data_IF_564731113488
#
_entry.id   IF_564731113488
#
_cell.length_a   1.000
_cell.length_b   1.000
_cell.length_c   1.000
_cell.angle_alpha   90.00
_cell.angle_beta   90.00
_cell.angle_gamma   90.00
#
_symmetry.space_group_name_H-M   'P 1'
#
loop_
_entity.id
_entity.type
_entity.pdbx_description
1 polymer ?
#
# COMPACT_ATOMS: atom_id res chain seq x y z
N UNK A 1 12.63 16.65 -21.70
CA UNK A 1 12.40 15.94 -20.75
C UNK A 1 13.60 14.75 -21.03
N UNK A 2 14.15 13.83 -20.24
CA UNK A 2 14.99 12.48 -20.51
C UNK A 2 13.36 11.43 -19.83
N UNK A 3 13.59 10.91 -20.86
CA UNK A 3 12.49 9.86 -21.53
C UNK A 3 12.95 8.48 -20.18
N UNK A 4 13.87 8.96 -19.11
CA UNK A 4 14.29 7.98 -18.82
C UNK A 4 13.91 6.65 -17.76
N UNK A 5 12.56 7.98 -17.34
CA UNK A 5 11.81 7.58 -16.46
C UNK A 5 10.29 7.64 -16.44
N UNK A 6 9.52 7.52 -17.32
CA UNK A 6 8.07 7.71 -18.08
C UNK A 6 7.31 6.51 -17.19
N UNK A 7 7.99 5.50 -18.05
CA UNK A 7 7.34 4.28 -18.02
C UNK A 7 7.52 4.02 -16.75
N UNK A 8 8.34 4.07 -15.53
CA UNK A 8 8.80 3.72 -14.29
C UNK A 8 7.50 4.39 -13.53
N UNK A 9 7.14 5.59 -13.18
CA UNK A 9 6.46 5.98 -12.51
C UNK A 9 5.36 6.29 -12.80
N UNK A 10 4.53 6.30 -13.92
CA UNK A 10 2.90 6.31 -14.49
C UNK A 10 2.76 4.99 -14.69
N UNK A 11 1.25 4.61 -14.43
CA UNK A 11 0.40 3.55 -14.30
C UNK A 11 0.44 2.73 -15.75
N UNK A 12 0.63 1.90 -15.76
CA UNK A 12 0.63 0.82 -17.08
C UNK A 12 -0.95 1.89 -18.32
N UNK A 13 -2.27 1.31 -17.47
CA UNK A 13 -3.51 1.71 -18.23
C UNK A 13 -2.95 3.54 -18.79
N UNK A 14 -2.58 4.02 -17.85
CA UNK A 14 -2.95 5.41 -18.10
C UNK A 14 -1.91 5.74 -19.63
N UNK A 15 -0.44 5.40 -19.15
CA UNK A 15 0.43 5.31 -20.08
C UNK A 15 -0.04 5.31 -21.62
N UNK A 16 -0.21 3.99 -21.11
CA UNK A 16 -1.14 3.32 -22.41
C UNK A 16 -1.97 4.03 -23.79
N UNK A 17 -2.85 4.66 -22.78
CA UNK A 17 -4.31 5.24 -23.02
C UNK A 17 -3.38 6.70 -23.92
N UNK A 18 -2.43 7.31 -23.46
CA UNK A 18 -1.40 8.35 -24.02
C UNK A 18 -0.60 8.33 -25.25
N UNK A 19 0.14 6.83 -25.33
CA UNK A 19 0.50 6.41 -26.23
C UNK A 19 -0.42 5.54 -27.17
N UNK A 20 -1.64 5.68 -27.36
CA UNK A 20 -2.18 4.93 -28.22
C UNK A 20 -2.97 6.18 -28.66
N UNK A 21 -3.46 7.50 -28.14
CA UNK A 21 -3.64 8.93 -28.82
C UNK A 21 -2.92 9.67 -29.50
N UNK A 22 -1.11 9.13 -28.95
CA UNK A 22 -0.43 9.99 -29.30
C UNK A 22 -0.03 9.50 -31.08
N UNK A 23 -0.19 8.20 -30.99
CA UNK A 23 -0.38 7.15 -32.60
C UNK A 23 -0.74 7.61 -33.30
N UNK A 24 -2.18 7.73 -33.01
CA UNK A 24 -3.21 8.92 -33.56
C UNK A 24 -3.47 10.13 -34.39
N UNK A 25 -2.49 10.51 -33.32
CA UNK A 25 -2.18 11.96 -33.49
C UNK A 25 -0.99 12.33 -34.36
N UNK A 26 0.16 11.33 -34.34
CA UNK A 26 0.80 11.63 -35.44
C UNK A 26 0.33 10.84 -36.92
N UNK A 27 -0.35 10.20 -36.80
CA UNK A 27 -1.07 9.42 -37.93
C UNK A 27 -1.72 10.22 -38.74
N UNK A 28 -2.27 11.46 -37.99
CA UNK A 28 -3.32 12.53 -38.66
C UNK A 28 -2.89 13.77 -39.09
N UNK A 29 -1.13 14.34 -38.43
CA UNK A 29 -0.69 15.53 -38.70
C UNK A 29 -0.20 15.52 -40.22
N UNK A 30 -0.21 14.27 -41.06
CA UNK A 30 0.29 14.64 -42.37
C UNK A 30 -1.21 13.62 -43.62
N UNK A 31 -2.18 13.64 -42.28
CA UNK A 31 -3.60 13.42 -43.19
C UNK A 31 -4.47 14.68 -43.44
N UNK A 32 -4.21 15.13 -44.70
CA UNK A 32 -4.79 16.09 -45.42
C UNK A 32 -6.48 16.08 -45.39
N UNK A 33 -6.76 14.88 -45.42
CA UNK A 33 -8.33 14.20 -46.35
C UNK A 33 -9.30 14.34 -44.78
N UNK A 34 -8.92 15.13 -43.63
CA UNK A 34 -9.60 15.17 -42.43
C UNK A 34 -10.26 16.16 -42.04
N UNK A 35 -11.67 15.93 -41.58
CA UNK A 35 -12.19 17.17 -41.20
C UNK A 35 -11.95 17.67 -40.51
N UNK A 36 -12.19 19.58 -39.66
CA UNK A 36 -11.70 20.15 -38.92
C UNK A 36 -11.97 19.03 -37.20
N UNK A 37 -13.91 18.63 -37.77
CA UNK A 37 -14.04 17.69 -36.40
C UNK A 37 -13.18 16.71 -36.16
N UNK A 38 -12.80 16.15 -37.14
CA UNK A 38 -11.67 14.44 -36.63
C UNK A 38 -10.54 15.12 -35.94
N UNK A 39 -10.04 16.30 -36.69
CA UNK A 39 -8.74 16.71 -35.89
C UNK A 39 -9.35 17.35 -34.34
N UNK A 40 -9.99 18.28 -34.74
CA UNK A 40 -10.56 18.43 -32.83
C UNK A 40 -10.66 17.21 -32.01
N UNK A 41 -11.50 16.52 -32.10
CA UNK A 41 -11.45 14.82 -31.55
C UNK A 41 -10.24 14.66 -31.25
N UNK A 42 -9.56 14.02 -32.05
CA UNK A 42 -7.87 13.97 -31.93
C UNK A 42 -6.79 14.87 -30.94
N UNK A 43 -6.81 15.69 -30.91
CA UNK A 43 -6.41 16.63 -30.41
C UNK A 43 -7.53 17.13 -28.69
N UNK A 44 -8.47 16.61 -28.69
CA UNK A 44 -9.54 16.79 -27.60
C UNK A 44 -8.62 15.16 -26.51
N UNK A 45 -8.86 13.86 -27.55
CA UNK A 45 -8.12 12.79 -26.86
C UNK A 45 -6.56 12.80 -26.34
N UNK A 46 -5.83 13.54 -27.06
CA UNK A 46 -4.81 13.45 -26.65
C UNK A 46 -4.45 14.49 -25.10
N UNK A 47 -5.67 15.49 -25.40
CA UNK A 47 -5.04 16.36 -24.02
C UNK A 47 -5.62 15.71 -22.90
N UNK A 48 -7.13 14.75 -22.98
CA UNK A 48 -8.15 14.07 -21.95
C UNK A 48 -6.78 12.84 -21.47
N UNK A 49 -5.79 12.17 -22.27
CA UNK A 49 -4.90 11.16 -21.94
C UNK A 49 -3.80 12.20 -21.12
N UNK A 50 -3.26 12.94 -21.45
CA UNK A 50 -2.26 13.88 -20.77
C UNK A 50 -2.82 14.04 -19.45
N UNK A 51 -3.89 14.63 -19.54
CA UNK A 51 -4.74 15.07 -17.61
C UNK A 51 -4.92 14.25 -17.13
N UNK A 52 -5.26 13.05 -17.84
CA UNK A 52 -5.64 11.62 -17.08
C UNK A 52 -4.46 10.61 -16.90
N UNK A 53 -3.20 11.07 -16.96
CA UNK A 53 -1.78 10.51 -16.33
C UNK A 53 -1.83 10.45 -14.85
N UNK A 54 -1.54 8.89 -14.37
CA UNK A 54 -1.78 8.71 -13.09
C UNK A 54 -0.30 8.22 -12.52
N UNK A 55 0.29 8.50 -11.63
CA UNK A 55 1.79 8.08 -10.88
C UNK A 55 1.51 7.07 -9.97
N UNK A 56 2.45 6.45 -9.84
CA UNK A 56 2.80 4.69 -9.23
C UNK A 56 2.43 5.45 -7.92
N UNK A 57 2.60 4.64 -6.91
CA UNK A 57 2.92 4.61 -5.83
C UNK A 57 4.38 4.09 -5.50
N UNK A 58 4.71 5.28 -4.18
CA UNK A 58 6.36 5.19 -4.47
C UNK A 58 6.50 4.52 -2.81
N UNK A 59 7.11 3.18 -2.88
CA UNK A 59 7.56 2.38 -2.02
C UNK A 59 8.93 2.65 -1.47
N UNK A 60 9.55 3.12 -0.62
CA UNK A 60 10.60 3.71 -0.14
C UNK A 60 11.29 2.37 1.18
N UNK A 61 12.62 1.68 0.82
CA UNK A 61 12.95 0.44 1.82
C UNK A 61 14.02 0.80 2.62
N UNK A 62 14.16 1.18 3.53
CA UNK A 62 15.10 1.37 4.11
C UNK A 62 15.75 0.10 4.98
N UNK A 63 17.06 -0.56 4.58
CA UNK A 63 17.61 -1.58 5.23
C UNK A 63 19.10 -1.27 5.79
N UNK A 64 18.73 -1.48 6.96
CA UNK A 64 20.29 -1.09 7.43
C UNK A 64 21.16 -0.17 6.45
N UNK A 65 21.08 0.78 6.15
CA UNK A 65 21.99 2.03 5.71
C UNK A 65 21.64 2.34 4.52
N UNK A 66 20.90 0.93 3.90
CA UNK A 66 20.89 1.00 2.57
C UNK A 66 19.36 1.25 2.04
N UNK A 67 18.48 2.24 1.10
CA UNK A 67 17.63 2.62 0.61
C UNK A 67 17.28 2.14 -0.72
N UNK A 68 16.33 1.88 -1.07
CA UNK A 68 15.53 1.26 -2.05
C UNK A 68 14.27 2.19 -2.56
N UNK A 69 14.34 2.33 -3.71
CA UNK A 69 12.80 3.13 -4.02
C UNK A 69 12.18 2.06 -5.46
N UNK A 70 11.45 2.07 -4.90
CA UNK A 70 10.12 0.96 -5.98
C UNK A 70 8.77 2.25 -6.63
N UNK A 71 8.63 1.72 -8.18
CA UNK A 71 7.31 2.46 -8.31
C UNK A 71 6.95 1.06 -8.48
N UNK A 72 5.23 1.47 -7.71
CA UNK A 72 4.19 -0.10 -7.71
C UNK A 72 3.19 0.45 -7.70
N UNK A 73 2.32 -0.17 -8.65
CA UNK A 73 0.81 -0.01 -8.54
C UNK A 73 0.15 -0.15 -7.23
N UNK A 74 -0.94 0.30 -7.19
CA UNK A 74 -1.70 0.15 -6.18
C UNK A 74 -2.54 -1.13 -6.17
N UNK A 75 -2.63 -2.40 -5.18
CA UNK A 75 -2.56 -3.72 -4.93
C UNK A 75 -1.22 -4.34 -5.08
N UNK A 76 -0.19 -4.05 -6.30
CA UNK A 76 1.04 -4.79 -6.03
C UNK A 76 1.52 -5.48 -4.88
N UNK A 77 2.37 -6.47 -4.99
CA UNK A 77 2.40 -7.64 -3.83
C UNK A 77 4.30 -7.34 -3.81
N UNK A 78 4.96 -6.54 -3.00
CA UNK A 78 6.17 -6.01 -2.67
C UNK A 78 6.89 -6.79 -1.50
N UNK A 79 7.44 -7.81 -1.78
CA UNK A 79 8.50 -8.70 -0.53
C UNK A 79 10.10 -8.22 0.03
N UNK A 80 10.08 -8.19 1.02
CA UNK A 80 11.51 -7.24 1.76
C UNK A 80 12.01 -8.58 2.69
N UNK A 81 13.25 -8.58 2.43
CA UNK A 81 13.94 -9.11 3.42
C UNK A 81 15.16 -8.55 4.35
N UNK A 82 15.49 -8.51 5.39
CA UNK A 82 16.13 -8.07 6.53
C UNK A 82 17.17 -8.44 5.92
N UNK A 83 18.48 -8.09 5.66
CA UNK A 83 20.02 -8.02 5.55
C UNK A 83 20.15 -8.74 6.91
N UNK A 84 21.76 -9.42 6.74
CA UNK A 84 22.10 -9.89 7.69
C UNK A 84 23.21 -8.78 8.03
N UNK A 85 23.25 -8.48 9.14
CA UNK A 85 24.37 -7.85 10.11
C UNK A 85 24.97 -8.15 11.13
N UNK A 86 26.46 -7.74 10.83
CA UNK A 86 27.43 -8.35 11.90
C UNK A 86 27.03 -7.65 13.25
N UNK A 87 26.97 -8.12 14.06
CA UNK A 87 26.72 -8.06 16.15
C UNK A 87 24.82 -7.53 15.97
N UNK A 88 24.40 -7.37 15.02
CA UNK A 88 22.76 -7.06 15.06
C UNK A 88 22.53 -8.20 14.15
N UNK A 89 21.12 -8.39 15.41
CA UNK A 89 19.64 -8.76 14.68
C UNK A 89 18.28 -8.06 14.14
N UNK A 90 17.89 -8.66 13.04
CA UNK A 90 16.74 -8.06 12.72
C UNK A 90 15.84 -8.37 14.18
N UNK A 91 14.68 -7.12 14.55
CA UNK A 91 14.16 -7.27 15.35
C UNK A 91 12.42 -7.13 14.63
N UNK A 92 12.30 -5.94 13.68
CA UNK A 92 10.92 -5.72 13.50
C UNK A 92 11.02 -5.09 11.67
N UNK A 93 9.80 -5.10 11.49
CA UNK A 93 9.55 -4.17 10.23
C UNK A 93 8.81 -3.21 10.57
N UNK A 94 8.77 -2.12 10.10
CA UNK A 94 8.00 -0.36 10.55
C UNK A 94 7.23 -0.19 9.25
N UNK A 95 6.21 0.35 9.25
CA UNK A 95 5.68 1.30 8.08
C UNK A 95 5.36 2.85 8.67
N UNK A 96 6.03 3.55 7.71
CA UNK A 96 6.02 5.09 8.54
C UNK A 96 6.49 5.04 9.89
N UNK A 97 7.48 4.57 10.04
CA UNK A 97 7.80 4.13 11.63
C UNK A 97 6.99 3.59 12.51
N UNK A 98 5.84 3.15 12.40
CA UNK A 98 4.84 2.15 12.80
C UNK A 98 5.69 0.57 12.71
N UNK A 99 5.73 -0.08 14.02
CA UNK A 99 5.36 -1.62 13.91
C UNK A 99 4.82 -2.11 13.10
N UNK A 100 5.13 -3.19 12.43
CA UNK A 100 3.71 -4.01 11.35
C UNK A 100 4.01 -5.57 11.09
N UNK A 101 6.00 -6.28 11.40
CA UNK A 101 5.77 -7.23 11.51
C UNK A 101 6.96 -7.34 11.97
N UNK A 102 7.31 -8.97 12.43
CA UNK A 102 8.58 -9.75 13.47
C UNK A 102 9.11 -10.59 12.36
N UNK A 103 8.33 -11.27 11.11
CA UNK A 103 9.08 -11.89 10.32
C UNK A 103 9.74 -11.00 9.29
N UNK A 104 10.83 -12.27 9.14
CA UNK A 104 11.62 -11.96 7.44
C UNK A 104 11.84 -13.18 7.31
N UNK A 105 11.15 -13.22 5.70
CA UNK A 105 10.82 -12.33 4.72
C UNK A 105 9.28 -11.44 5.11
N UNK A 106 8.83 -10.32 4.64
CA UNK A 106 7.23 -10.63 4.86
C UNK A 106 7.23 -9.68 3.49
N UNK A 107 5.78 -10.02 2.79
CA UNK A 107 5.23 -9.33 2.01
C UNK A 107 4.31 -8.53 2.03
N UNK A 108 3.94 -7.54 2.10
CA UNK A 108 2.68 -7.10 1.63
C UNK A 108 2.32 -6.09 0.77
N UNK A 109 0.62 -5.79 0.76
CA UNK A 109 0.51 -4.87 -0.34
C UNK A 109 0.63 -3.23 -0.53
N UNK A 110 0.63 -2.93 -1.66
CA UNK A 110 0.58 -1.47 -2.01
C UNK A 110 -0.33 -0.61 -2.18
N UNK A 111 -0.96 0.07 -1.02
CA UNK A 111 -1.87 0.92 -0.97
C UNK A 111 -1.80 2.75 -1.64
N UNK A 112 -0.57 3.09 -1.76
CA UNK A 112 -0.48 4.25 -1.90
C UNK A 112 1.48 4.23 -1.55
N UNK A 113 1.65 5.95 -1.05
CA UNK A 113 3.11 5.99 -0.71
C UNK A 113 3.59 5.32 0.48
N UNK A 114 4.81 4.58 0.86
CA UNK A 114 4.93 4.15 1.89
C UNK A 114 6.50 3.97 2.35
N UNK A 115 7.22 4.35 3.58
CA UNK A 115 8.24 3.95 3.61
C UNK A 115 7.82 2.63 4.44
N UNK A 116 9.11 1.89 4.53
CA UNK A 116 9.06 0.54 5.00
C UNK A 116 10.83 0.21 5.68
N UNK A 117 10.95 0.17 6.27
CA UNK A 117 12.47 0.18 7.52
C UNK A 117 12.47 -1.06 8.15
N UNK A 118 13.72 -1.86 7.87
CA UNK A 118 14.15 -2.59 8.55
C UNK A 118 14.73 -2.34 10.04
N UNK A 119 14.47 -2.84 11.25
CA UNK A 119 14.41 -2.30 12.16
C UNK A 119 15.56 -3.12 13.01
N UNK A 120 17.03 -2.84 13.16
CA UNK A 120 18.04 -3.84 14.19
C UNK A 120 18.22 -3.40 15.84
N UNK A 121 18.68 -4.64 16.43
CA UNK A 121 19.18 -4.41 17.78
C UNK A 121 20.42 -4.94 17.90
N UNK A 122 21.06 -5.06 18.52
CA UNK A 122 22.13 -5.44 19.37
C UNK A 122 22.39 -7.13 19.57
N UNK A 123 23.11 -8.06 19.20
CA UNK A 123 22.80 -9.44 19.53
C UNK A 123 22.67 -9.71 20.90
N UNK A 124 23.10 -8.85 22.12
CA UNK A 124 22.74 -8.91 23.60
C UNK A 124 21.38 -8.62 24.16
N UNK A 125 20.60 -7.63 22.99
CA UNK A 125 19.27 -7.24 23.68
C UNK A 125 18.28 -7.83 23.43
N UNK A 126 17.44 -8.05 25.06
CA UNK A 126 16.15 -8.73 24.51
C UNK A 126 15.36 -7.70 24.33
N UNK A 127 14.73 -7.86 23.26
CA UNK A 127 13.43 -7.08 22.63
C UNK A 127 11.88 -8.05 22.90
N UNK A 128 11.14 -7.43 23.82
CA UNK A 128 10.31 -7.31 23.89
C UNK A 128 9.29 -6.82 22.72
N UNK A 129 8.52 -8.41 22.64
CA UNK A 129 7.90 -8.12 21.35
C UNK A 129 6.37 -8.00 22.27
N UNK A 130 5.34 -7.07 21.59
CA UNK A 130 4.19 -6.80 21.37
C UNK A 130 3.06 -7.20 20.22
N UNK A 131 2.34 -8.33 20.57
CA UNK A 131 1.70 -8.17 19.59
C UNK A 131 1.09 -6.78 18.51
N UNK A 132 1.65 -7.05 17.27
CA UNK A 132 0.50 -5.96 16.52
C UNK A 132 0.32 -6.56 15.50
N UNK A 133 -1.40 -5.71 15.61
CA UNK A 133 -2.33 -5.69 14.76
C UNK A 133 -2.48 -4.32 13.87
N UNK A 134 -2.49 -4.77 12.69
CA UNK A 134 -3.06 -3.65 11.37
C UNK A 134 -4.28 -4.06 10.52
N UNK A 135 -4.88 -2.72 10.37
CA UNK A 135 -6.53 -3.14 10.47
C UNK A 135 -6.48 -1.81 9.28
N UNK A 136 -6.31 -2.75 7.63
CA UNK A 136 -6.94 -1.88 6.46
C UNK A 136 -8.19 -2.02 6.06
N UNK A 137 -9.04 -0.87 6.23
CA UNK A 137 -10.26 -0.40 5.53
C UNK A 137 -10.26 -0.35 4.62
N UNK A 138 -11.46 -0.74 3.37
CA UNK A 138 -12.06 0.30 2.42
C UNK A 138 -13.14 -0.97 2.12
N UNK A 139 -13.89 1.02 1.50
CA UNK A 139 -15.45 0.21 0.77
C UNK A 139 -15.56 0.34 -0.46
N UNK A 140 -16.35 -1.12 -0.95
CA UNK A 140 -16.75 -1.42 -1.91
C UNK A 140 -17.95 -0.51 -2.26
N UNK A 141 -17.96 0.25 -3.51
CA UNK A 141 -18.95 0.58 -3.97
C UNK A 141 -20.08 0.32 -4.62
N UNK A 142 -19.56 -0.73 -4.86
CA UNK A 142 -20.48 -2.04 -5.83
C UNK A 142 -20.93 -2.53 -5.05
N UNK A 143 -20.91 -2.80 -4.15
CA UNK A 143 -21.49 -3.96 -3.11
C UNK A 143 -22.15 -3.13 -1.95
N UNK A 144 -21.87 -1.62 -1.93
CA UNK A 144 -21.80 -0.78 -0.36
C UNK A 144 -21.35 -1.84 0.56
N UNK A 145 -20.68 -2.05 0.46
CA UNK A 145 -19.94 -2.96 1.72
C UNK A 145 -18.66 -2.61 2.23
N UNK A 146 -18.53 -2.12 3.60
CA UNK A 146 -17.03 -1.60 4.15
C UNK A 146 -16.39 -3.17 4.30
N UNK A 147 -14.81 -3.66 3.99
CA UNK A 147 -14.46 -4.34 4.14
C UNK A 147 -13.07 -4.46 4.98
N UNK A 148 -12.76 -5.35 5.70
CA UNK A 148 -11.98 -4.70 7.08
C UNK A 148 -10.54 -6.17 6.38
N UNK A 149 -9.42 -5.83 6.29
CA UNK A 149 -8.00 -6.80 6.28
C UNK A 149 -7.50 -6.78 7.61
N UNK A 150 -7.37 -7.54 8.33
CA UNK A 150 -6.89 -7.47 9.77
C UNK A 150 -5.78 -8.52 9.66
N UNK A 151 -4.57 -7.99 9.90
CA UNK A 151 -2.83 -8.79 9.70
C UNK A 151 -2.44 -8.39 11.33
N UNK A 152 -2.00 -9.95 11.65
CA UNK A 152 -1.52 -10.03 12.84
C UNK A 152 0.27 -10.38 12.89
N UNK A 153 1.07 -9.80 13.47
CA UNK A 153 2.33 -10.51 14.08
C UNK A 153 2.40 -10.42 15.58
N UNK A 154 2.32 -11.67 15.76
CA UNK A 154 2.24 -12.47 17.48
C UNK A 154 3.60 -12.44 17.72
N UNK A 155 4.51 -12.29 18.49
CA UNK A 155 5.88 -12.58 19.43
C UNK A 155 5.63 -14.66 19.44
N UNK A 156 6.63 -15.07 19.11
CA UNK A 156 6.65 -16.38 19.34
C UNK A 156 5.89 -17.06 20.97
N UNK A 157 5.30 -18.62 20.78
CA UNK A 157 4.66 -19.05 21.89
C UNK A 157 3.06 -18.28 22.27
N UNK A 158 2.99 -17.08 21.72
CA UNK A 158 1.84 -16.44 21.79
C UNK A 158 0.62 -17.51 21.14
N UNK A 159 -0.51 -17.36 22.09
CA UNK A 159 -2.30 -17.73 21.45
C UNK A 159 -2.97 -16.65 21.10
N UNK A 160 -3.71 -16.89 20.51
CA UNK A 160 -5.33 -15.92 20.20
C UNK A 160 -6.14 -16.30 21.17
N UNK A 161 -7.10 -16.27 21.95
CA UNK A 161 -7.55 -16.41 23.00
C UNK A 161 -9.34 -15.93 21.92
N UNK A 162 -9.07 -14.45 21.15
CA UNK A 162 -10.59 -14.13 20.65
C UNK A 162 -9.76 -13.18 19.94
N UNK A 163 -10.58 -12.60 19.02
CA UNK A 163 -9.63 -11.34 17.68
C UNK A 163 -11.71 -11.15 17.38
N UNK A 164 -11.86 -10.57 16.93
CA UNK A 164 -12.49 -9.42 15.97
C UNK A 164 -12.30 -7.95 15.65
N UNK A 165 -13.24 -7.02 15.05
CA UNK A 165 -13.48 -5.47 14.67
C UNK A 165 -14.48 -5.12 16.01
N UNK A 166 -13.97 -3.84 16.38
CA UNK A 166 -15.20 -3.34 16.79
C UNK A 166 -15.56 -1.71 15.85
N UNK A 167 -16.07 -1.62 15.78
CA UNK A 167 -17.04 -0.57 14.62
C UNK A 167 -17.31 0.56 15.64
N UNK A 168 -16.76 1.97 16.17
CA UNK A 168 -17.29 3.10 16.93
C UNK A 168 -17.31 4.23 16.73
N UNK A 169 -18.32 4.97 16.57
CA UNK A 169 -17.86 7.01 16.01
C UNK A 169 -16.37 7.26 17.03
N UNK A 170 -16.54 8.43 16.26
CA UNK A 170 -15.31 9.25 16.70
C UNK A 170 -14.82 9.77 18.64
N UNK A 171 -16.41 9.78 18.76
CA UNK A 171 -16.42 9.72 20.42
C UNK A 171 -15.99 8.46 21.31
N UNK A 172 -16.39 7.74 20.51
CA UNK A 172 -16.09 6.50 21.13
C UNK A 172 -14.49 5.65 20.86
N UNK A 173 -13.75 5.95 20.08
CA UNK A 173 -12.46 5.93 19.42
C UNK A 173 -11.11 6.71 20.68
N UNK A 174 -12.09 7.94 20.63
CA UNK A 174 -11.04 8.88 21.92
C UNK A 174 -11.38 8.54 23.28
N UNK A 175 -12.16 7.48 23.68
CA UNK A 175 -12.21 6.47 24.78
C UNK A 175 -11.79 5.49 24.93
N UNK A 176 -11.45 4.78 23.60
CA UNK A 176 -10.77 3.30 23.51
C UNK A 176 -9.40 3.18 24.80
N UNK A 177 -9.42 2.29 25.13
CA UNK A 177 -8.23 2.08 26.19
C UNK A 177 -8.29 3.21 27.44
N UNK A 178 -9.09 3.84 27.48
CA UNK A 178 -9.09 4.76 28.95
C UNK A 178 -9.88 4.01 29.94
N UNK A 179 -8.65 3.54 31.25
CA UNK A 179 -9.73 3.25 32.16
C UNK A 179 -11.02 3.33 32.74
N UNK A 180 -11.82 2.06 32.80
CA UNK A 180 -13.82 2.44 33.10
C UNK A 180 -14.21 2.47 31.60
N UNK A 181 -13.81 2.50 30.70
CA UNK A 181 -14.63 2.67 29.90
C UNK A 181 -14.61 0.94 28.78
N UNK A 182 -16.38 1.17 28.72
CA UNK A 182 -16.83 -0.18 28.64
C UNK A 182 -17.44 0.44 27.10
N UNK A 183 -17.08 -0.29 26.15
CA UNK A 183 -17.40 -0.46 25.11
C UNK A 183 -18.83 -0.74 24.14
N UNK A 184 -19.83 -0.03 24.49
CA UNK A 184 -20.95 -0.24 24.23
C UNK A 184 -21.00 -0.08 22.50
N UNK A 185 -19.63 -1.29 21.76
CA UNK A 185 -20.11 -1.49 20.35
C UNK A 185 -21.38 -1.73 19.96
N UNK A 186 -21.71 -0.68 18.52
CA UNK A 186 -23.01 -1.19 18.48
C UNK A 186 -22.92 -2.10 17.27
N UNK A 187 -21.39 -2.52 17.15
CA UNK A 187 -21.58 -3.60 16.31
C UNK A 187 -20.42 -4.22 16.58
N UNK A 188 -20.29 -6.00 17.65
CA UNK A 188 -18.97 -6.63 17.58
C UNK A 188 -19.35 -7.68 15.88
N UNK A 189 -18.21 -7.72 15.02
CA UNK A 189 -18.05 -8.62 14.13
C UNK A 189 -17.08 -9.63 15.13
N UNK A 190 -17.77 -11.18 15.20
CA UNK A 190 -16.57 -12.02 15.62
C UNK A 190 -16.60 -12.63 14.27
N UNK A 191 -14.89 -13.25 14.23
CA UNK A 191 -14.44 -13.35 12.80
C UNK A 191 -14.04 -15.03 13.28
N UNK A 192 -13.99 -15.69 12.53
CA UNK A 192 -13.45 -17.25 12.29
C UNK A 192 -11.98 -16.91 11.81
N UNK A 193 -10.87 -17.42 12.73
CA UNK A 193 -9.80 -17.79 12.26
C UNK A 193 -9.22 -18.31 11.49
N UNK A 194 -9.29 -18.01 10.26
CA UNK A 194 -8.45 -18.55 8.91
C UNK A 194 -6.76 -18.79 9.57
N UNK A 195 -6.96 -19.21 10.12
CA UNK A 195 -5.03 -19.84 10.18
C UNK A 195 -4.59 -20.55 8.50
N UNK A 196 -4.21 -19.67 7.59
CA UNK A 196 -3.35 -19.85 6.82
C UNK A 196 -1.42 -20.45 7.54
N UNK A 197 -1.17 -22.10 7.94
CA UNK A 197 -0.44 -22.34 8.44
C UNK A 197 1.07 -21.71 6.78
#
# INVERSE_FOLDING_TARGET
MKEENFAEKYTEATRKALEDDLADAKAAKDNTALSVEEVKWIVESLKTSIEGLQLKAVVTINNNGNTETKYCEVGDQVRVVAQNVEDKKFSHWTFNGTPICYSSPYTFTVYGNTTIEAVYVENNVVVEKKAIVTVTAFYDKATSKANFLVKRSLPEGSTVKEHGIILTDSTGWDKLGKEGFVINAERTVKGTAKTKG
#
